data_IF_509277538682
#
_entry.id   IF_509277538682
#
_cell.length_a   1.000
_cell.length_b   1.000
_cell.length_c   1.000
_cell.angle_alpha   90.00
_cell.angle_beta   90.00
_cell.angle_gamma   90.00
#
_symmetry.space_group_name_H-M   'P 1'
#
loop_
_entity.id
_entity.type
_entity.pdbx_description
1 polymer ?
#
# COMPACT_ATOMS: atom_id res chain seq x y z
N UNK A 1 14.82 36.49 -3.40
CA UNK A 1 13.72 35.97 -3.60
C UNK A 1 14.53 34.65 -3.77
N UNK A 2 15.74 33.95 -3.77
CA UNK A 2 15.47 32.71 -4.59
C UNK A 2 15.22 31.29 -3.69
N UNK A 3 14.43 31.39 -2.54
CA UNK A 3 13.90 30.44 -1.85
C UNK A 3 12.49 29.76 -3.29
N UNK A 4 12.02 31.32 -3.43
CA UNK A 4 10.73 30.48 -4.47
C UNK A 4 11.05 29.15 -5.75
N UNK A 5 12.38 29.70 -6.22
CA UNK A 5 12.67 28.56 -7.19
C UNK A 5 13.44 27.42 -6.94
N UNK A 6 13.66 27.12 -5.98
CA UNK A 6 14.18 26.16 -4.90
C UNK A 6 13.34 24.57 -4.74
N UNK A 7 12.36 25.26 -4.33
CA UNK A 7 11.08 24.18 -4.07
C UNK A 7 10.31 23.20 -5.20
N UNK A 8 10.58 22.20 -5.15
CA UNK A 8 9.99 20.97 -6.36
C UNK A 8 10.95 21.50 -7.50
N UNK A 9 11.94 22.05 -7.54
CA UNK A 9 13.22 22.15 -8.53
C UNK A 9 13.12 20.78 -9.57
N UNK A 10 13.33 19.88 -8.72
CA UNK A 10 13.61 17.97 -9.17
C UNK A 10 12.51 17.68 -9.47
N UNK A 11 12.62 17.28 -10.82
CA UNK A 11 11.26 16.49 -11.28
C UNK A 11 10.75 14.71 -10.61
N UNK A 12 9.86 14.66 -10.06
CA UNK A 12 9.88 13.32 -9.56
C UNK A 12 9.09 12.57 -10.31
N UNK A 13 9.17 11.80 -11.50
CA UNK A 13 8.34 10.74 -12.23
C UNK A 13 8.55 9.75 -11.97
N UNK A 14 9.51 9.15 -10.71
CA UNK A 14 10.14 7.96 -11.01
C UNK A 14 10.84 7.90 -9.29
N UNK A 15 10.99 6.53 -9.11
CA UNK A 15 11.24 6.43 -7.89
C UNK A 15 10.40 6.04 -6.79
N UNK A 16 10.45 6.28 -5.46
CA UNK A 16 9.95 6.10 -4.33
C UNK A 16 8.64 7.07 -3.79
N UNK A 17 9.20 8.32 -4.14
CA UNK A 17 8.85 9.43 -3.49
C UNK A 17 7.93 10.36 -5.51
N UNK A 18 7.84 9.79 -6.20
CA UNK A 18 7.14 9.76 -7.74
C UNK A 18 5.50 9.08 -7.21
N UNK A 19 5.16 8.57 -6.26
CA UNK A 19 3.59 7.70 -6.41
C UNK A 19 3.60 7.46 -4.33
N UNK A 20 2.71 7.75 -4.17
CA UNK A 20 1.88 7.59 -3.13
C UNK A 20 0.69 6.37 -3.02
N UNK A 21 0.00 6.18 -1.85
CA UNK A 21 -1.13 5.70 -1.52
C UNK A 21 -2.26 6.39 -1.93
N UNK A 22 -3.28 5.89 -2.74
CA UNK A 22 -4.77 6.74 -2.99
C UNK A 22 -5.58 6.72 -1.96
N UNK A 23 -5.32 6.66 -0.82
CA UNK A 23 -6.45 6.65 0.62
C UNK A 23 -5.43 7.34 1.28
N UNK A 24 -4.46 6.80 1.96
CA UNK A 24 -3.47 7.67 2.53
C UNK A 24 -1.87 8.42 2.49
N UNK A 25 -2.02 8.85 1.48
CA UNK A 25 -0.58 9.44 0.72
C UNK A 25 0.57 8.89 1.01
N UNK A 26 0.57 7.58 2.17
CA UNK A 26 1.70 6.99 2.00
C UNK A 26 2.60 6.42 0.87
N UNK A 27 4.06 6.99 1.18
CA UNK A 27 4.78 6.11 -0.29
C UNK A 27 5.71 5.20 -0.01
N UNK A 28 5.44 4.43 1.17
CA UNK A 28 6.24 3.40 1.61
C UNK A 28 5.38 2.15 1.36
N UNK A 29 5.27 1.30 1.06
CA UNK A 29 5.16 -0.24 0.86
C UNK A 29 3.28 -0.20 0.18
N UNK A 30 4.06 0.38 -1.06
CA UNK A 30 2.85 0.63 -1.72
C UNK A 30 2.80 -0.77 -2.78
N UNK A 31 1.61 -1.10 -2.66
CA UNK A 31 1.28 -2.56 -3.82
C UNK A 31 0.70 -2.15 -5.15
N UNK A 32 1.88 -2.62 -5.99
CA UNK A 32 1.68 -1.77 -7.66
C UNK A 32 1.36 -2.90 -8.75
N UNK A 33 0.94 -4.09 -8.34
CA UNK A 33 0.44 -4.78 -8.79
C UNK A 33 -1.18 -4.75 -9.35
N UNK A 34 -1.42 -4.87 -10.69
CA UNK A 34 -3.08 -4.82 -10.97
C UNK A 34 -3.52 -3.35 -10.81
N UNK A 35 -2.28 -1.90 -10.76
CA UNK A 35 -2.63 -0.66 -10.52
C UNK A 35 -3.49 -0.31 -9.64
N UNK A 36 -3.64 -1.18 -8.98
CA UNK A 36 -4.16 -0.70 -7.39
C UNK A 36 -3.58 0.78 -6.78
N UNK A 37 -1.65 0.82 -6.34
CA UNK A 37 -1.29 2.09 -5.97
C UNK A 37 -1.85 2.09 -4.45
N UNK A 38 -1.81 0.91 -3.82
CA UNK A 38 -2.86 0.97 -2.51
C UNK A 38 -1.17 0.64 -1.40
N UNK A 39 -1.38 0.98 -0.08
CA UNK A 39 -0.49 1.28 1.04
C UNK A 39 -0.88 -0.32 1.47
N UNK A 40 0.29 -1.27 1.88
CA UNK A 40 -0.08 -2.42 2.33
C UNK A 40 -1.37 -2.74 3.48
N UNK A 41 -1.66 -1.67 4.61
CA UNK A 41 -2.62 -1.70 5.46
C UNK A 41 -3.50 -1.37 4.57
N UNK A 42 -3.76 -0.54 4.03
CA UNK A 42 -4.82 0.08 3.20
C UNK A 42 -5.86 -0.90 2.13
N UNK A 43 -4.72 -1.97 1.89
CA UNK A 43 -5.19 -2.97 1.44
C UNK A 43 -5.85 -4.25 1.65
N UNK A 44 -4.72 -4.65 2.91
CA UNK A 44 -5.99 -5.40 4.04
C UNK A 44 -7.02 -5.31 4.71
N UNK A 45 -7.72 -3.66 4.53
CA UNK A 45 -8.78 -3.16 4.86
C UNK A 45 -9.78 -2.92 3.79
N UNK A 46 -9.27 -3.05 2.87
CA UNK A 46 -10.48 -3.11 1.39
C UNK A 46 -10.38 -4.01 0.65
N UNK A 47 -9.50 -5.49 1.13
CA UNK A 47 -9.16 -6.38 0.58
C UNK A 47 -10.82 -7.33 -0.01
N UNK A 48 -11.48 -7.16 1.17
CA UNK A 48 -12.93 -7.86 0.83
C UNK A 48 -14.11 -6.94 -0.23
N UNK A 49 -13.50 -5.91 0.26
CA UNK A 49 -14.80 -5.08 -1.01
C UNK A 49 -14.13 -4.95 -2.22
N UNK A 50 -12.78 -5.12 -2.24
CA UNK A 50 -12.08 -5.53 -3.73
C UNK A 50 -12.70 -6.64 -4.56
N UNK A 51 -12.94 -7.55 -3.31
CA UNK A 51 -13.32 -9.36 -3.65
C UNK A 51 -11.70 -10.22 -3.91
N UNK A 52 -11.12 -9.81 -3.41
CA UNK A 52 -10.10 -10.85 -2.46
C UNK A 52 -10.51 -11.40 -1.52
N UNK A 53 -10.32 -13.05 -1.32
CA UNK A 53 -10.84 -13.93 -0.73
C UNK A 53 -9.61 -14.43 -0.09
N UNK A 54 -9.15 -15.33 0.70
CA UNK A 54 -8.13 -15.85 1.39
C UNK A 54 -8.63 -17.27 1.12
N UNK A 55 -8.03 -17.54 0.23
CA UNK A 55 -8.27 -19.18 -0.31
C UNK A 55 -7.60 -20.17 0.73
N UNK A 56 -6.70 -19.72 1.76
CA UNK A 56 -5.76 -20.89 2.37
C UNK A 56 -6.92 -20.32 3.90
N UNK A 57 -7.83 -20.77 3.82
CA UNK A 57 -8.34 -21.75 4.94
C UNK A 57 -8.59 -23.07 5.05
N UNK A 58 -7.01 -23.93 5.55
CA UNK A 58 -6.94 -25.01 5.92
C UNK A 58 -8.10 -24.74 7.24
N UNK A 59 -9.03 -25.28 7.93
CA UNK A 59 -9.70 -25.37 9.03
C UNK A 59 -8.93 -25.26 10.12
N UNK A 60 -8.74 -24.22 10.30
CA UNK A 60 -7.65 -24.20 11.98
C UNK A 60 -9.04 -23.58 12.96
N UNK A 61 -9.46 -24.56 13.49
CA UNK A 61 -9.72 -25.18 14.77
C UNK A 61 -9.20 -23.88 15.81
N UNK A 62 -9.93 -23.27 16.70
CA UNK A 62 -9.96 -21.72 17.45
C UNK A 62 -8.44 -21.72 18.05
N UNK A 63 -7.66 -22.77 17.78
CA UNK A 63 -6.18 -22.23 18.81
C UNK A 63 -4.83 -21.83 18.65
N UNK A 64 -5.04 -20.94 17.05
CA UNK A 64 -3.76 -20.04 16.42
C UNK A 64 -4.32 -19.05 16.27
N UNK A 65 -4.83 -18.17 17.09
CA UNK A 65 -4.71 -16.35 16.92
C UNK A 65 -3.35 -15.70 17.06
N UNK A 66 -1.94 -16.58 16.38
CA UNK A 66 -1.13 -15.24 16.66
C UNK A 66 -0.11 -15.87 15.53
N UNK A 67 -0.01 -14.86 14.32
CA UNK A 67 1.59 -14.95 13.36
C UNK A 67 1.13 -15.84 12.37
N UNK A 68 0.56 -15.26 11.20
CA UNK A 68 0.84 -15.55 9.50
C UNK A 68 0.46 -14.01 9.33
N UNK A 69 1.75 -13.07 8.90
CA UNK A 69 1.77 -12.37 7.93
C UNK A 69 3.33 -12.92 7.61
N UNK A 70 3.55 -12.82 6.26
CA UNK A 70 4.75 -13.08 5.70
C UNK A 70 3.89 -12.12 4.40
#
# INVERSE_FOLDING_TARGET
MSHESVWNSRPRNYGKGSRSCRVCKHTAGLIRKYDLNLCRQCFREKAKDIGFNKVCEIQISPRNLRSTMA
#
